data_IF_426396928483
#
_entry.id   IF_426396928483
#
_cell.length_a   1.000
_cell.length_b   1.000
_cell.length_c   1.000
_cell.angle_alpha   90.00
_cell.angle_beta   90.00
_cell.angle_gamma   90.00
#
_symmetry.space_group_name_H-M   'P 1'
#
loop_
_entity.id
_entity.type
_entity.pdbx_description
1 polymer ?
#
# COMPACT_ATOMS: atom_id res chain seq x y z
N UNK A 1 -17.43 -5.09 7.35
CA UNK A 1 -16.57 -5.80 6.03
C UNK A 1 -15.70 -6.65 6.89
N UNK A 2 -15.89 -8.33 6.32
CA UNK A 2 -15.07 -9.39 6.74
C UNK A 2 -13.66 -8.77 7.07
N UNK A 3 -12.73 -9.48 8.41
CA UNK A 3 -11.49 -9.35 8.36
C UNK A 3 -10.32 -9.48 6.78
N UNK A 4 -9.75 -8.56 6.22
CA UNK A 4 -8.76 -8.44 4.96
C UNK A 4 -7.66 -9.33 5.99
N UNK A 5 -7.86 -10.60 5.33
CA UNK A 5 -6.45 -11.15 5.78
C UNK A 5 -5.28 -10.59 5.31
N UNK A 6 -5.02 -9.75 4.57
CA UNK A 6 -4.07 -8.96 3.90
C UNK A 6 -3.28 -8.37 5.13
N UNK A 7 -4.16 -7.52 6.16
CA UNK A 7 -4.39 -6.97 7.56
C UNK A 7 -4.58 -7.62 8.84
N UNK A 8 -4.66 -8.91 8.37
CA UNK A 8 -5.06 -9.28 9.84
C UNK A 8 -5.14 -8.86 11.27
N UNK A 9 -3.54 -8.49 11.41
CA UNK A 9 -2.81 -8.14 12.81
C UNK A 9 -3.63 -6.91 12.91
N UNK A 10 -3.85 -6.33 11.70
CA UNK A 10 -3.96 -4.74 12.29
C UNK A 10 -6.07 -4.75 12.35
N UNK A 11 -6.23 -5.27 12.07
CA UNK A 11 -7.99 -5.49 12.06
C UNK A 11 -7.80 -5.70 13.86
N UNK A 12 -7.35 -6.34 14.35
CA UNK A 12 -7.45 -6.73 15.78
C UNK A 12 -6.72 -5.59 16.43
N UNK A 13 -6.01 -4.87 16.09
CA UNK A 13 -6.11 -3.18 16.72
C UNK A 13 -6.68 -2.22 16.87
N UNK A 14 -7.87 -2.37 15.65
CA UNK A 14 -9.03 -1.92 15.91
C UNK A 14 -10.41 -2.21 16.49
N UNK A 15 -10.48 -3.61 17.00
CA UNK A 15 -11.46 -4.10 17.29
C UNK A 15 -10.78 -4.89 18.87
N UNK A 16 -10.74 -4.05 19.58
CA UNK A 16 -9.93 -3.55 21.36
C UNK A 16 -11.13 -4.73 21.52
N UNK A 17 -10.76 -5.78 22.48
CA UNK A 17 -11.74 -7.21 23.13
C UNK A 17 -12.62 -6.34 24.02
N UNK A 18 -13.46 -5.70 24.04
CA UNK A 18 -14.58 -5.44 25.04
C UNK A 18 -14.64 -3.93 24.85
N UNK A 19 -14.19 -2.99 24.10
CA UNK A 19 -13.71 -1.78 23.66
C UNK A 19 -14.49 -1.64 22.60
N UNK A 20 -15.11 -0.22 22.41
CA UNK A 20 -15.70 0.52 20.97
C UNK A 20 -14.51 0.40 19.66
N UNK A 21 -14.80 -0.32 18.73
CA UNK A 21 -14.39 -0.23 17.83
C UNK A 21 -13.66 1.79 17.32
N UNK A 22 -12.53 1.10 17.19
CA UNK A 22 -11.34 2.25 16.51
C UNK A 22 -11.13 2.51 14.95
N UNK A 23 -11.93 3.96 14.52
CA UNK A 23 -11.19 4.25 13.22
C UNK A 23 -9.98 3.90 12.72
N UNK A 24 -9.82 3.31 11.56
CA UNK A 24 -8.62 2.56 11.32
C UNK A 24 -8.48 2.88 9.57
N UNK A 25 -7.72 3.24 8.97
CA UNK A 25 -6.77 3.57 7.72
C UNK A 25 -5.83 2.75 7.97
N UNK A 26 -5.07 1.68 6.79
CA UNK A 26 -4.02 1.15 6.33
C UNK A 26 -4.04 1.67 4.86
N UNK A 27 -2.57 1.69 4.39
CA UNK A 27 -2.36 1.65 2.93
C UNK A 27 -1.15 0.74 2.84
N UNK A 28 -0.88 -0.19 1.93
CA UNK A 28 -0.28 -0.51 1.13
C UNK A 28 0.69 0.25 -0.28
N UNK A 29 1.82 0.41 -0.05
CA UNK A 29 1.74 1.08 -1.33
C UNK A 29 3.37 0.74 -1.73
N UNK A 30 3.39 0.10 -2.80
CA UNK A 30 4.76 -0.29 -3.29
C UNK A 30 4.78 0.12 -5.28
N UNK A 31 5.67 0.40 -5.59
CA UNK A 31 6.07 0.76 -6.99
C UNK A 31 6.94 -0.22 -7.91
N UNK A 32 6.76 -0.61 -8.50
CA UNK A 32 7.77 -2.04 -9.86
C UNK A 32 8.92 -0.26 -10.01
N UNK A 33 10.09 -0.72 -10.50
CA UNK A 33 10.80 0.09 -10.99
C UNK A 33 10.79 0.85 -12.57
N UNK A 34 10.94 1.92 -12.25
CA UNK A 34 9.64 2.76 -13.60
C UNK A 34 10.41 2.48 -15.12
N UNK A 35 11.83 1.69 -15.46
CA UNK A 35 12.18 1.75 -16.35
C UNK A 35 11.87 -0.43 -16.89
N UNK A 36 12.01 -0.55 -15.48
CA UNK A 36 10.97 -2.41 -15.51
C UNK A 36 9.35 -2.20 -15.71
N UNK A 37 9.17 -1.43 -15.03
CA UNK A 37 7.29 -1.32 -15.33
C UNK A 37 7.49 -0.81 -17.25
N UNK A 38 8.62 0.36 -17.53
CA UNK A 38 8.07 1.19 -18.78
C UNK A 38 8.75 -0.31 -20.10
N UNK A 39 9.66 -0.75 -19.97
CA UNK A 39 9.75 -2.16 -20.79
C UNK A 39 8.59 -3.03 -20.90
N UNK A 40 7.81 -3.63 -20.04
CA UNK A 40 7.54 -4.53 -19.85
C UNK A 40 5.82 -3.96 -20.28
N UNK A 41 5.33 -2.32 -20.29
CA UNK A 41 4.35 -1.76 -20.50
C UNK A 41 4.65 -1.67 -22.16
N UNK A 42 5.62 -1.39 -22.53
CA UNK A 42 6.00 -1.56 -24.44
C UNK A 42 6.13 -2.90 -24.91
N UNK A 43 6.13 -3.64 -24.28
CA UNK A 43 6.34 -5.36 -24.76
C UNK A 43 5.28 -5.91 -24.53
N UNK A 44 3.47 -5.16 -23.98
CA UNK A 44 2.93 -5.71 -24.09
C UNK A 44 2.66 -6.50 -23.02
N UNK A 45 3.60 -6.56 -21.61
CA UNK A 45 4.33 -7.93 -20.97
C UNK A 45 4.04 -7.25 -19.59
N UNK A 46 2.93 -6.21 -19.20
CA UNK A 46 2.53 -5.86 -17.15
C UNK A 46 2.10 -7.08 -16.97
N UNK A 47 1.40 -7.93 -17.54
CA UNK A 47 0.81 -9.67 -16.35
C UNK A 47 2.12 -10.45 -16.04
N UNK A 48 3.26 -10.20 -16.71
CA UNK A 48 4.03 -10.87 -16.56
C UNK A 48 5.25 -10.66 -15.33
N UNK A 49 4.99 -9.10 -14.55
CA UNK A 49 5.80 -8.50 -13.47
C UNK A 49 4.98 -9.00 -12.07
N UNK A 50 5.86 -9.37 -11.23
CA UNK A 50 5.89 -10.24 -9.97
C UNK A 50 4.69 -9.29 -9.27
N UNK A 51 3.59 -10.02 -8.86
CA UNK A 51 2.80 -9.48 -7.96
C UNK A 51 3.29 -9.18 -6.47
N UNK A 52 2.66 -8.54 -5.31
CA UNK A 52 3.24 -8.37 -4.28
C UNK A 52 3.46 -9.28 -3.04
N UNK A 53 3.08 -10.68 -3.35
CA UNK A 53 3.13 -11.74 -2.81
C UNK A 53 3.92 -13.06 -3.19
N UNK A 54 5.08 -12.61 -4.37
CA UNK A 54 5.85 -12.84 -5.20
C UNK A 54 7.26 -12.79 -4.71
N UNK A 55 8.02 -14.05 -4.56
CA UNK A 55 9.35 -13.58 -3.72
C UNK A 55 10.66 -13.15 -4.83
N UNK A 56 10.15 -12.63 -6.21
CA UNK A 56 10.73 -11.93 -7.05
C UNK A 56 10.00 -10.06 -7.28
N UNK A 57 9.28 -10.47 -6.06
CA UNK A 57 8.47 -8.77 -5.94
C UNK A 57 9.71 -8.14 -5.25
N UNK A 58 10.16 -7.12 -5.84
CA UNK A 58 11.34 -5.85 -5.24
C UNK A 58 10.74 -4.95 -5.39
N UNK A 59 10.16 -4.01 -4.76
CA UNK A 59 9.74 -2.54 -4.59
C UNK A 59 11.26 -1.61 -5.07
N UNK A 60 11.01 -0.26 -5.69
CA UNK A 60 12.30 0.60 -6.23
C UNK A 60 11.45 1.42 -4.68
N UNK A 61 12.61 1.74 -3.77
CA UNK A 61 12.61 1.66 -2.31
C UNK A 61 12.65 3.37 -2.27
N UNK A 62 13.32 3.95 -3.11
CA UNK A 62 13.50 5.69 -3.09
C UNK A 62 12.09 5.97 -3.39
N UNK A 63 11.32 5.84 -4.19
CA UNK A 63 9.93 6.13 -5.41
C UNK A 63 9.00 5.86 -4.27
N UNK A 64 9.23 4.45 -3.18
CA UNK A 64 8.27 3.91 -2.35
C UNK A 64 7.81 4.57 -1.03
N UNK A 65 9.23 4.96 -0.83
CA UNK A 65 9.26 5.70 0.51
C UNK A 65 8.76 7.22 0.28
N UNK A 66 9.33 7.56 -0.82
CA UNK A 66 8.49 8.98 -1.35
C UNK A 66 7.12 9.45 -1.08
N UNK A 67 6.62 8.16 -1.69
CA UNK A 67 5.23 8.55 -1.54
C UNK A 67 4.13 7.77 -0.92
N UNK A 68 4.79 6.86 -0.23
CA UNK A 68 4.32 6.51 1.56
C UNK A 68 4.56 7.36 2.70
N UNK A 69 4.98 8.32 2.22
CA UNK A 69 5.14 9.67 3.23
C UNK A 69 4.27 10.64 2.80
N UNK A 70 4.58 11.02 1.71
CA UNK A 70 4.04 12.25 0.72
C UNK A 70 2.38 12.09 0.79
N UNK A 71 1.40 10.97 0.26
CA UNK A 71 0.83 11.01 0.01
C UNK A 71 -0.05 10.81 1.24
N UNK A 72 0.26 9.95 2.51
CA UNK A 72 -0.57 10.26 3.85
C UNK A 72 -0.45 12.17 4.08
N UNK A 73 0.59 12.42 4.61
CA UNK A 73 1.13 13.82 5.08
C UNK A 73 -0.02 14.51 4.03
N UNK A 74 0.18 14.62 2.51
CA UNK A 74 -0.56 15.91 1.90
C UNK A 74 -2.56 15.34 2.11
N UNK A 75 -2.99 14.20 2.35
CA UNK A 75 -4.15 13.69 2.65
C UNK A 75 -4.76 14.48 3.91
N UNK A 76 -4.02 13.94 4.77
CA UNK A 76 -4.26 14.76 6.35
C UNK A 76 -4.45 16.24 6.19
N UNK A 77 -3.44 16.75 5.63
CA UNK A 77 -3.31 18.38 5.10
C UNK A 77 -4.41 18.46 4.23
N UNK A 78 -5.07 18.05 3.33
CA UNK A 78 -6.11 18.32 2.61
C UNK A 78 -7.40 18.17 3.08
N UNK A 79 -7.60 16.74 4.30
CA UNK A 79 -9.25 17.02 4.18
C UNK A 79 -9.06 17.08 6.06
N UNK A 80 -8.19 16.92 6.76
CA UNK A 80 -8.14 17.36 8.18
C UNK A 80 -8.15 19.05 8.35
N UNK A 81 -7.77 19.82 7.65
CA UNK A 81 -7.89 21.09 7.63
C UNK A 81 -9.37 21.88 8.54
N UNK A 82 -9.05 23.00 9.11
CA UNK A 82 -9.79 23.35 10.30
C UNK A 82 -10.87 24.26 9.08
#
# INVERSE_FOLDING_TARGET
MPPDIVADGFVLLALPPGGKPIPYVYWNIGVTDPETWGRANKEGKLRDLPPTHNAYYALAIEPTLQTGIEAPALSALTFLQR
#
